data_IF_106474955430
#
_entry.id   IF_106474955430
#
_cell.length_a   1.000
_cell.length_b   1.000
_cell.length_c   1.000
_cell.angle_alpha   90.00
_cell.angle_beta   90.00
_cell.angle_gamma   90.00
#
_symmetry.space_group_name_H-M   'P 1'
#
loop_
_entity.id
_entity.type
_entity.pdbx_description
1 polymer ?
#
# COMPACT_ATOMS: atom_id res chain seq x y z
N UNK A 1 34.11 -24.03 51.12
CA UNK A 1 33.86 -22.91 51.78
C UNK A 1 32.31 -22.43 50.93
N UNK A 2 31.08 -22.78 51.45
CA UNK A 2 30.03 -22.60 51.00
C UNK A 2 29.51 -21.27 50.05
N UNK A 3 28.95 -21.16 49.08
CA UNK A 3 29.01 -20.04 48.20
C UNK A 3 27.42 -20.48 47.20
N UNK A 4 26.24 -20.21 47.55
CA UNK A 4 25.33 -19.59 47.40
C UNK A 4 24.76 -19.67 45.64
N UNK A 5 23.82 -21.14 45.70
CA UNK A 5 23.07 -20.83 44.26
C UNK A 5 22.84 -19.68 44.41
N UNK A 6 22.76 -18.56 43.18
CA UNK A 6 21.66 -17.40 42.79
C UNK A 6 20.75 -18.52 41.91
N UNK A 7 19.21 -18.81 41.88
CA UNK A 7 18.34 -18.93 40.89
C UNK A 7 18.02 -17.63 40.48
N UNK A 8 18.34 -17.08 39.38
CA UNK A 8 18.13 -16.15 38.70
C UNK A 8 16.56 -16.63 38.34
N UNK A 9 15.54 -16.60 38.89
CA UNK A 9 14.13 -16.38 38.17
C UNK A 9 14.01 -15.56 37.31
N UNK A 10 13.94 -16.11 35.93
CA UNK A 10 14.31 -15.39 34.57
C UNK A 10 12.21 -15.32 34.84
N UNK A 11 12.19 -14.25 35.24
CA UNK A 11 10.04 -13.83 34.90
C UNK A 11 10.53 -13.11 33.36
N UNK A 12 10.54 -13.98 32.65
CA UNK A 12 9.89 -13.31 31.11
C UNK A 12 8.58 -12.63 31.05
N UNK A 13 8.21 -11.53 31.26
CA UNK A 13 6.58 -11.01 30.60
C UNK A 13 6.96 -12.03 29.44
N UNK A 14 6.13 -13.22 29.12
CA UNK A 14 5.73 -13.20 27.94
C UNK A 14 4.79 -11.57 27.10
N UNK A 15 5.28 -10.88 26.83
CA UNK A 15 4.93 -9.31 25.95
C UNK A 15 4.05 -10.68 25.12
N UNK A 16 2.28 -10.60 25.37
CA UNK A 16 1.53 -10.90 24.43
C UNK A 16 1.58 -10.04 22.95
N UNK A 17 1.38 -10.86 22.12
CA UNK A 17 1.40 -10.23 20.74
C UNK A 17 0.14 -9.87 21.07
N UNK A 18 -0.19 -8.41 21.34
CA UNK A 18 -1.37 -8.16 21.39
C UNK A 18 -1.39 -7.28 19.80
N UNK A 19 -2.02 -8.30 18.83
CA UNK A 19 -1.99 -7.96 17.37
C UNK A 19 -3.76 -7.29 18.12
N UNK A 20 -2.96 -6.39 18.29
CA UNK A 20 -4.52 -4.93 17.76
C UNK A 20 -4.61 -4.96 16.00
N UNK A 21 -5.46 -6.18 15.64
CA UNK A 21 -6.10 -5.60 14.62
C UNK A 21 -7.17 -4.54 14.74
N UNK A 22 -6.68 -3.44 14.90
CA UNK A 22 -7.24 -2.77 14.83
C UNK A 22 -7.53 -1.53 13.86
N UNK A 23 -8.50 -0.95 12.77
CA UNK A 23 -7.73 -0.31 11.77
C UNK A 23 -8.58 -1.55 10.57
N UNK A 24 -9.94 -2.24 10.68
CA UNK A 24 -10.37 -2.25 8.83
C UNK A 24 -10.90 0.05 9.26
N UNK A 25 -9.21 0.20 8.84
CA UNK A 25 -9.65 2.03 8.24
C UNK A 25 -9.75 0.55 6.38
N UNK A 26 -10.59 0.91 5.71
CA UNK A 26 -10.82 1.06 4.84
C UNK A 26 -9.92 2.21 4.45
N UNK A 27 -9.01 1.78 3.61
CA UNK A 27 -8.46 2.82 3.50
C UNK A 27 -8.89 3.21 2.34
N UNK A 28 -9.35 4.15 2.22
CA UNK A 28 -10.14 4.97 1.00
C UNK A 28 -8.64 5.31 -0.09
N UNK A 29 -8.86 4.51 -0.92
CA UNK A 29 -7.60 4.38 -1.75
C UNK A 29 -8.62 5.54 -2.80
N UNK A 30 -8.10 6.52 -2.93
CA UNK A 30 -8.76 7.38 -3.83
C UNK A 30 -8.93 6.82 -5.24
N UNK A 31 -9.79 6.29 -5.81
CA UNK A 31 -10.14 5.64 -6.63
C UNK A 31 -10.74 6.37 -7.67
N UNK A 32 -9.66 6.56 -8.68
CA UNK A 32 -10.52 7.39 -9.99
C UNK A 32 -11.23 6.55 -10.96
N UNK A 33 -12.13 6.48 -10.74
CA UNK A 33 -13.25 6.14 -12.30
C UNK A 33 -13.00 6.32 -13.52
N UNK A 34 -12.98 5.98 -14.44
CA UNK A 34 -12.91 6.41 -15.66
C UNK A 34 -14.13 5.28 -16.36
N UNK A 35 -15.24 6.64 -16.61
CA UNK A 35 -16.23 5.85 -17.40
C UNK A 35 -16.07 5.38 -18.99
N UNK A 36 -16.12 4.16 -19.75
CA UNK A 36 -15.69 4.39 -21.05
C UNK A 36 -17.37 3.33 -21.80
N UNK A 37 -17.44 3.33 -22.30
CA UNK A 37 -18.29 2.34 -23.61
C UNK A 37 -17.74 1.35 -23.23
N UNK A 38 -18.29 -0.08 -23.44
CA UNK A 38 -18.24 -1.61 -23.22
C UNK A 38 -16.97 -2.20 -24.17
N UNK A 39 -17.21 -1.47 -25.66
CA UNK A 39 -16.31 -1.28 -26.72
C UNK A 39 -14.92 -0.82 -26.73
N UNK A 40 -14.82 0.29 -25.67
CA UNK A 40 -13.45 0.58 -25.17
C UNK A 40 -12.73 -0.01 -23.88
N UNK A 41 -13.62 -0.93 -23.09
CA UNK A 41 -13.13 -1.40 -21.82
C UNK A 41 -11.71 -2.03 -22.35
N UNK A 42 -11.47 -2.87 -22.98
CA UNK A 42 -10.19 -3.36 -23.45
C UNK A 42 -9.01 -2.33 -23.64
N UNK A 43 -9.15 -1.28 -24.67
CA UNK A 43 -8.29 -0.40 -24.80
C UNK A 43 -8.60 0.97 -23.50
N UNK A 44 -9.26 0.87 -22.71
CA UNK A 44 -8.42 1.65 -21.32
C UNK A 44 -7.96 0.92 -20.29
N UNK A 45 -7.87 -0.12 -20.21
CA UNK A 45 -7.05 -1.17 -19.29
C UNK A 45 -5.76 -1.15 -19.64
N UNK A 46 -5.73 -1.27 -21.26
CA UNK A 46 -4.13 -1.93 -21.87
C UNK A 46 -3.26 -0.32 -21.46
N UNK A 47 -4.33 1.27 -22.13
CA UNK A 47 -3.87 2.13 -21.92
C UNK A 47 -3.03 2.39 -20.82
N UNK A 48 -4.11 2.40 -19.50
CA UNK A 48 -3.73 2.18 -18.18
C UNK A 48 -2.66 1.49 -17.72
N UNK A 49 -2.70 0.29 -17.93
CA UNK A 49 -1.24 -1.07 -18.26
C UNK A 49 -0.20 0.15 -18.54
N UNK A 50 -0.05 0.36 -19.51
CA UNK A 50 0.81 1.60 -20.24
C UNK A 50 1.44 2.47 -19.33
N UNK A 51 0.36 3.09 -18.94
CA UNK A 51 0.22 5.13 -18.22
C UNK A 51 1.28 3.98 -16.98
N UNK A 52 1.06 3.30 -16.12
CA UNK A 52 1.75 3.02 -14.64
C UNK A 52 2.99 2.20 -15.25
N UNK A 53 3.41 2.01 -16.38
CA UNK A 53 4.77 1.24 -16.03
C UNK A 53 5.79 2.88 -16.79
N UNK A 54 5.07 3.75 -17.15
CA UNK A 54 6.08 5.58 -17.15
C UNK A 54 6.54 6.23 -16.11
N UNK A 55 7.62 6.63 -15.94
CA UNK A 55 8.00 7.54 -14.65
C UNK A 55 7.04 8.64 -14.60
N UNK A 56 6.66 8.42 -13.31
CA UNK A 56 6.03 10.07 -12.95
C UNK A 56 7.15 11.09 -12.76
N UNK A 57 7.13 12.31 -13.56
CA UNK A 57 7.68 13.07 -13.80
C UNK A 57 7.28 14.72 -13.04
N UNK A 58 8.08 15.24 -12.54
CA UNK A 58 7.19 16.73 -11.93
C UNK A 58 7.78 18.05 -13.12
N UNK A 59 6.97 18.27 -12.88
CA UNK A 59 6.34 20.38 -13.50
C UNK A 59 7.56 20.85 -13.89
N UNK A 60 8.63 20.58 -13.27
CA UNK A 60 10.08 21.30 -13.71
C UNK A 60 10.97 19.65 -14.36
N UNK A 61 10.39 18.66 -14.94
CA UNK A 61 11.13 17.76 -15.34
C UNK A 61 11.47 16.88 -14.68
N UNK A 62 11.66 16.62 -13.71
CA UNK A 62 12.53 15.61 -13.25
C UNK A 62 11.88 14.20 -12.55
N UNK A 63 12.35 12.83 -12.87
CA UNK A 63 11.86 11.97 -12.66
C UNK A 63 11.79 11.83 -10.96
N UNK A 64 10.12 11.42 -10.39
CA UNK A 64 9.98 10.71 -9.10
C UNK A 64 11.26 9.51 -8.93
N UNK A 65 11.35 9.27 -7.58
CA UNK A 65 12.07 7.84 -7.61
C UNK A 65 11.25 6.85 -7.55
N UNK A 66 10.96 5.72 -7.41
CA UNK A 66 9.62 4.67 -7.20
C UNK A 66 9.58 4.77 -5.55
N UNK A 67 10.29 5.25 -4.56
CA UNK A 67 10.09 5.09 -3.38
C UNK A 67 9.10 6.57 -2.82
N UNK A 68 9.31 7.89 -3.74
CA UNK A 68 8.65 9.13 -3.58
C UNK A 68 6.97 8.13 -4.24
N UNK A 69 6.90 7.15 -4.85
CA UNK A 69 5.49 7.36 -5.48
C UNK A 69 5.13 6.42 -3.87
N UNK A 70 3.73 7.71 -3.44
CA UNK A 70 3.57 7.19 -2.66
C UNK A 70 2.44 6.61 -2.63
N UNK A 71 2.06 5.45 -1.57
CA UNK A 71 0.55 4.61 -1.65
C UNK A 71 -0.24 4.96 -1.72
N UNK A 72 -0.45 6.37 -1.22
CA UNK A 72 -1.65 7.49 -1.79
C UNK A 72 -1.80 7.62 -2.77
N UNK A 73 -1.04 7.42 -3.69
CA UNK A 73 -2.01 7.72 -5.15
C UNK A 73 -3.02 7.55 -5.67
N UNK A 74 -3.82 8.14 -5.76
CA UNK A 74 -4.83 7.69 -6.47
C UNK A 74 -4.98 6.49 -7.52
N UNK A 75 -5.49 5.43 -7.08
CA UNK A 75 -5.60 4.47 -8.45
C UNK A 75 -6.49 4.70 -8.90
N UNK A 76 -6.12 4.95 -10.72
CA UNK A 76 -7.54 4.92 -11.58
C UNK A 76 -8.07 3.52 -12.08
N UNK A 77 -9.10 2.99 -12.29
CA UNK A 77 -9.65 2.13 -12.85
C UNK A 77 -10.68 2.55 -13.64
N UNK A 78 -11.16 1.24 -14.86
CA UNK A 78 -11.91 1.45 -15.98
C UNK A 78 -13.19 0.86 -15.82
N UNK A 79 -14.26 1.94 -15.82
CA UNK A 79 -15.68 1.01 -15.83
C UNK A 79 -16.68 1.46 -16.80
N UNK A 80 -17.77 0.58 -16.72
CA UNK A 80 -18.60 0.66 -18.21
C UNK A 80 -19.56 1.43 -17.63
N UNK A 81 -19.98 2.54 -19.15
CA UNK A 81 -20.84 3.68 -18.77
C UNK A 81 -22.33 2.85 -18.93
N UNK A 82 -23.40 3.00 -17.93
CA UNK A 82 -24.57 2.29 -17.99
C UNK A 82 -25.49 2.81 -19.03
#
# INVERSE_FOLDING_TARGET
>A
MKRFILIAALCLPVAGLATTFDGTDEEVLDIVEIRVAEKDMAKCEQTLRTLRQKPVVTDSGFQLPNFMRNDDLPTSVCVVDA
#
